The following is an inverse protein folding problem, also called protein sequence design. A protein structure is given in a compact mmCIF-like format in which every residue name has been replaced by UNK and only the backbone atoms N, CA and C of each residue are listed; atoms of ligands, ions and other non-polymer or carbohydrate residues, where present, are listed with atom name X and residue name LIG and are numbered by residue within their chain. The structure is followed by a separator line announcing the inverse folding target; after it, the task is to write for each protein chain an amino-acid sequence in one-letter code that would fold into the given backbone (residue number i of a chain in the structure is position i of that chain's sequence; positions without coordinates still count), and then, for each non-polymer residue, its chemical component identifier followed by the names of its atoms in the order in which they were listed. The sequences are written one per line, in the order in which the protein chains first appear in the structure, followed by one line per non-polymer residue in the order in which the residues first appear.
data_IF_509679576275
#
_entry.id   IF_509679576275
#
_cell.length_a   1.000
_cell.length_b   1.000
_cell.length_c   1.000
_cell.angle_alpha   90.00
_cell.angle_beta   90.00
_cell.angle_gamma   90.00
#
_symmetry.space_group_name_H-M   'P 1'
#
loop_
_entity.id
_entity.type
_entity.pdbx_description
1 polymer ?
#
# COMPACT_ATOMS: atom_id res chain seq x y z
N UNK A 1 21.80 -5.03 -1.03
CA UNK A 1 21.66 -6.15 0.08
C UNK A 1 21.08 -6.10 1.40
N UNK A 2 19.82 -5.10 1.43
CA UNK A 2 19.64 -4.79 2.73
C UNK A 2 18.62 -5.80 3.61
N UNK A 3 19.22 -7.30 3.77
CA UNK A 3 18.49 -8.04 4.55
C UNK A 3 18.15 -7.53 5.99
N UNK A 4 16.81 -6.65 5.68
CA UNK A 4 15.89 -6.24 6.84
C UNK A 4 15.64 -7.55 7.54
N UNK A 5 16.10 -7.83 8.90
CA UNK A 5 15.87 -8.64 9.58
C UNK A 5 14.41 -9.01 9.70
N UNK A 6 13.38 -7.85 9.46
CA UNK A 6 11.87 -7.94 9.45
C UNK A 6 11.90 -7.46 11.18
N UNK A 7 10.67 -6.56 10.97
CA UNK A 7 10.75 -5.74 12.86
C UNK A 7 8.97 -6.90 13.52
N UNK A 8 9.70 -7.25 15.23
CA UNK A 8 8.46 -7.12 15.97
C UNK A 8 7.29 -6.81 15.64
N UNK A 9 6.17 -6.69 16.69
CA UNK A 9 5.07 -5.35 16.63
C UNK A 9 5.35 -4.70 17.92
N UNK A 10 6.71 -5.19 18.76
CA UNK A 10 6.98 -4.27 19.64
C UNK A 10 8.52 -3.17 19.32
N UNK A 11 8.91 -3.74 18.19
CA UNK A 11 10.08 -3.00 17.37
C UNK A 11 9.05 -1.86 16.20
N UNK A 12 8.41 -2.04 16.00
CA UNK A 12 7.05 -1.48 14.90
C UNK A 12 6.64 -0.42 15.84
N UNK A 13 6.11 -0.57 16.76
CA UNK A 13 5.14 -0.19 17.74
C UNK A 13 5.80 1.01 18.07
N UNK A 14 7.58 0.73 19.10
CA UNK A 14 8.35 2.15 18.92
C UNK A 14 9.10 2.92 17.96
N UNK A 15 9.06 2.10 16.81
CA UNK A 15 9.25 3.08 15.46
C UNK A 15 7.95 3.81 15.31
N UNK A 16 7.27 3.88 15.16
CA UNK A 16 5.83 4.41 14.61
C UNK A 16 5.27 4.73 15.59
N UNK A 17 5.22 5.30 16.98
CA UNK A 17 4.73 5.15 18.28
C UNK A 17 3.15 5.16 18.07
N UNK A 18 2.82 4.25 17.43
CA UNK A 18 1.59 3.95 17.42
C UNK A 18 1.49 2.28 18.55
N UNK A 19 0.26 2.09 19.32
CA UNK A 19 -0.03 1.37 20.19
C UNK A 19 -0.04 0.09 19.44
N UNK A 20 0.41 -1.72 20.53
CA UNK A 20 1.37 -2.66 19.97
C UNK A 20 -0.75 -3.19 19.01
N UNK A 21 -1.18 -2.69 19.68
CA UNK A 21 -2.77 -3.68 19.15
C UNK A 21 -2.91 -2.76 18.20
N UNK A 22 -2.97 -1.53 17.99
CA UNK A 22 -2.91 -1.27 16.50
C UNK A 22 -1.69 -1.51 15.58
N UNK A 23 -0.64 -2.12 15.90
CA UNK A 23 0.28 -2.12 14.58
C UNK A 23 -0.16 -3.98 14.30
N UNK A 24 -0.44 -4.69 15.62
CA UNK A 24 -1.12 -5.65 15.20
C UNK A 24 -2.42 -6.09 14.12
N UNK A 25 -3.55 -4.71 14.57
CA UNK A 25 -4.53 -4.62 13.16
C UNK A 25 -3.97 -4.28 12.18
N UNK A 26 -2.86 -3.40 12.15
CA UNK A 26 -2.28 -3.37 10.34
C UNK A 26 -1.61 -4.72 9.97
N UNK A 27 -0.71 -4.94 10.54
CA UNK A 27 -0.06 -6.29 10.34
C UNK A 27 -1.37 -7.33 9.82
N UNK A 28 -2.15 -7.66 10.36
CA UNK A 28 -2.97 -9.02 9.89
C UNK A 28 -3.63 -8.07 8.28
N UNK A 29 -4.28 -7.45 8.48
CA UNK A 29 -4.52 -6.66 7.13
C UNK A 29 -3.80 -6.99 6.19
N UNK A 30 -2.54 -6.10 5.80
CA UNK A 30 -1.37 -6.48 5.48
C UNK A 30 -0.81 -7.99 4.97
N UNK A 31 -1.13 -8.62 6.13
CA UNK A 31 -0.94 -10.24 5.80
C UNK A 31 -1.89 -10.73 4.94
N UNK A 32 -2.99 -10.20 5.26
CA UNK A 32 -3.96 -10.93 4.52
C UNK A 32 -4.22 -10.19 3.23
N UNK A 33 -3.80 -9.13 2.59
CA UNK A 33 -3.30 -8.80 1.49
C UNK A 33 -2.17 -9.55 0.67
N UNK A 34 -1.41 -10.00 1.47
CA UNK A 34 -0.33 -10.70 1.08
C UNK A 34 1.18 -9.72 1.04
N UNK A 35 0.42 -8.75 1.50
CA UNK A 35 2.07 -7.23 1.47
C UNK A 35 3.36 -8.04 2.72
N UNK A 36 2.79 -8.49 3.74
CA UNK A 36 3.59 -8.78 5.01
C UNK A 36 3.66 -10.37 5.19
N UNK A 37 4.85 -10.80 5.41
CA UNK A 37 5.04 -12.23 5.71
C UNK A 37 5.67 -12.46 6.95
N UNK A 38 5.08 -13.28 7.84
CA UNK A 38 6.06 -13.55 8.97
C UNK A 38 6.95 -14.48 9.27
N UNK A 39 8.32 -14.31 9.42
CA UNK A 39 9.63 -15.18 9.70
C UNK A 39 10.35 -15.12 11.01
N UNK A 40 10.39 -16.08 11.82
CA UNK A 40 10.91 -16.08 13.07
C UNK A 40 10.64 -15.20 14.11
N UNK A 41 8.84 -14.79 14.32
CA UNK A 41 8.21 -13.73 15.07
C UNK A 41 8.88 -12.20 14.85
N UNK A 42 9.68 -11.98 13.28
CA UNK A 42 9.30 -11.07 12.59
C UNK A 42 8.23 -10.66 11.26
N UNK A 43 8.04 -9.73 11.31
CA UNK A 43 7.56 -8.86 10.06
C UNK A 43 8.03 -8.50 9.12
N UNK A 44 7.89 -8.69 7.88
CA UNK A 44 8.63 -8.33 6.97
C UNK A 44 7.88 -8.28 5.42
N UNK A 45 8.13 -7.25 4.64
CA UNK A 45 7.65 -6.78 3.24
C UNK A 45 7.67 -8.18 2.16
N UNK A 46 6.89 -8.97 1.78
CA UNK A 46 6.42 -9.82 0.97
C UNK A 46 7.33 -9.73 -0.24
N UNK A 47 7.49 -8.58 -0.71
CA UNK A 47 8.25 -7.56 -1.63
C UNK A 47 9.17 -6.50 -1.31
N UNK A 48 10.15 -5.94 -1.54
CA UNK A 48 11.00 -5.03 -1.60
C UNK A 48 10.30 -3.32 -1.34
N UNK A 49 9.05 -3.25 -2.88
CA UNK A 49 8.69 -2.03 -2.59
C UNK A 49 7.13 -1.93 -2.35
N UNK A 50 5.90 -1.60 -1.12
CA UNK A 50 4.75 -1.27 -0.72
C UNK A 50 4.80 0.03 -1.98
N UNK A 51 6.03 0.76 -1.61
CA UNK A 51 5.74 1.83 -2.44
C UNK A 51 5.43 2.25 -4.01
N UNK A 52 6.08 0.91 -4.68
CA UNK A 52 6.04 0.12 -5.68
C UNK A 52 4.50 0.23 -6.36
N UNK A 53 3.67 -0.67 -5.29
CA UNK A 53 2.63 -1.08 -5.24
C UNK A 53 1.39 0.22 -4.81
N UNK A 54 1.99 1.31 -4.17
CA UNK A 54 1.25 2.31 -4.47
C UNK A 54 1.35 3.42 -5.66
N UNK A 55 2.61 3.29 -5.96
CA UNK A 55 2.78 4.27 -7.09
C UNK A 55 2.02 3.51 -8.14
N UNK A 56 2.20 2.04 -8.77
CA UNK A 56 1.19 1.60 -9.38
C UNK A 56 -0.20 1.52 -9.40
N UNK A 57 -0.42 1.71 -8.34
CA UNK A 57 -2.35 2.47 -7.75
C UNK A 57 -2.22 3.99 -8.03
N UNK A 58 -1.53 4.69 -8.10
CA UNK A 58 -1.84 5.97 -8.32
C UNK A 58 -1.96 6.26 -10.16
N UNK A 59 -0.77 5.47 -10.73
CA UNK A 59 -0.56 5.68 -12.50
C UNK A 59 -1.92 5.30 -12.84
N UNK A 60 -3.03 4.28 -12.13
CA UNK A 60 -3.92 3.43 -12.91
C UNK A 60 -4.84 4.27 -12.64
N UNK A 61 -5.37 4.69 -11.55
CA UNK A 61 -6.17 5.92 -10.95
C UNK A 61 -6.11 6.92 -12.01
N UNK A 62 -4.90 8.17 -12.14
CA UNK A 62 -4.64 8.93 -12.95
C UNK A 62 -4.79 8.72 -14.49
N UNK A 63 -4.67 7.76 -15.10
CA UNK A 63 -5.09 7.37 -16.21
C UNK A 63 -6.68 7.23 -16.48
N UNK A 64 -7.39 6.20 -15.75
CA UNK A 64 -8.65 6.42 -15.75
C UNK A 64 -9.32 7.65 -15.16
N UNK A 65 -8.95 9.05 -14.53
CA UNK A 65 -9.25 10.04 -14.54
C UNK A 65 -9.14 10.65 -16.11
N UNK A 66 -8.36 10.48 -16.61
CA UNK A 66 -7.78 10.92 -18.06
C UNK A 66 -8.77 10.37 -18.63
N UNK A 67 -9.23 9.52 -18.67
CA UNK A 67 -10.40 8.98 -19.86
C UNK A 67 -12.00 9.33 -19.66
N UNK A 68 -11.85 9.52 -18.15
CA UNK A 68 -13.05 10.36 -17.81
C UNK A 68 -13.33 11.58 -18.33
N UNK A 69 -12.22 12.56 -18.19
CA UNK A 69 -12.22 13.78 -18.55
C UNK A 69 -12.48 13.67 -20.57
N UNK A 70 -11.57 13.10 -21.36
CA UNK A 70 -11.98 13.04 -22.93
C UNK A 70 -13.74 12.48 -22.80
N UNK A 71 -14.22 11.31 -22.43
CA UNK A 71 -15.50 11.35 -22.43
C UNK A 71 -16.33 12.30 -22.36
N UNK A 72 -16.02 13.24 -20.98
CA UNK A 72 -16.86 14.30 -20.31
C UNK A 72 -16.85 15.56 -21.52
N UNK A 73 -15.82 15.50 -22.65
CA UNK A 73 -15.72 16.75 -23.12
C UNK A 73 -15.94 16.21 -24.78
N UNK A 74 -16.36 14.84 -24.82
CA UNK A 74 -17.23 14.69 -26.00
C UNK A 74 -18.69 14.43 -25.56
N UNK A 75 -19.08 14.74 -24.28
CA UNK A 75 -20.43 14.64 -24.16
C UNK A 75 -20.54 16.24 -24.47
N UNK A 76 -19.54 17.14 -24.17
CA UNK A 76 -20.10 18.91 -23.79
C UNK A 76 -20.03 18.99 -25.26
N UNK A 77 -19.11 18.34 -26.46
CA UNK A 77 -18.85 18.54 -27.40
C UNK A 77 -20.63 18.03 -28.53
N UNK A 78 -20.94 17.37 -27.68
CA UNK A 78 -22.62 16.38 -28.37
C UNK A 78 -23.68 17.46 -28.21
N UNK A 79 -23.38 18.02 -26.75
CA UNK A 79 -24.68 19.14 -26.42
C UNK A 79 -24.71 20.30 -26.48
N UNK A 80 -23.61 20.80 -27.13
CA UNK A 80 -23.54 21.91 -27.98
C UNK A 80 -24.18 22.15 -29.16
#
# INVERSE_FOLDING_TARGET
LQNSQGLSSDEISNKTRITRGTVIHHINKLTDSGLIISQKNKYKLRTRNVNRLIKEIEEDVEETFKEMEKIAKKIDKQLR
#
